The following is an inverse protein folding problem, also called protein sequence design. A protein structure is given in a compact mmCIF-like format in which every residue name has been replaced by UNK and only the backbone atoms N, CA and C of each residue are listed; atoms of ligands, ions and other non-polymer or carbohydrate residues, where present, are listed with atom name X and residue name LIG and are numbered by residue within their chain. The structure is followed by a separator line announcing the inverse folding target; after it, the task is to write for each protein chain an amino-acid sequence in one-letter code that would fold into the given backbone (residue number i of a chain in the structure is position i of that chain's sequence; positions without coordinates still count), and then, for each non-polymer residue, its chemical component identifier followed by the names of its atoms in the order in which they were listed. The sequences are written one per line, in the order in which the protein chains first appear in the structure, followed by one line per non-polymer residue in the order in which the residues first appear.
data_IF_633625137942
#
_entry.id   IF_633625137942
#
_cell.length_a   1.000
_cell.length_b   1.000
_cell.length_c   1.000
_cell.angle_alpha   90.00
_cell.angle_beta   90.00
_cell.angle_gamma   90.00
#
_symmetry.space_group_name_H-M   'P 1'
#
loop_
_entity.id
_entity.type
_entity.pdbx_description
1 polymer ?
#
# COMPACT_ATOMS: atom_id res chain seq x y z
N UNK A 1 10.11 -7.34 -8.49
CA UNK A 1 11.32 -7.54 -7.03
C UNK A 1 9.84 -7.19 -6.19
N UNK A 2 9.87 -8.31 -5.18
CA UNK A 2 8.63 -7.97 -4.06
C UNK A 2 9.06 -8.70 -2.66
N UNK A 3 10.05 -9.11 -3.01
CA UNK A 3 10.50 -9.43 -1.35
C UNK A 3 11.05 -8.20 -0.45
N UNK A 4 10.41 -8.14 0.64
CA UNK A 4 10.71 -7.48 1.68
C UNK A 4 10.46 -7.68 3.00
N UNK A 5 11.33 -7.33 4.00
CA UNK A 5 11.05 -7.69 5.42
C UNK A 5 9.60 -6.26 5.93
N UNK A 6 8.01 -6.77 5.94
CA UNK A 6 7.45 -5.20 6.26
C UNK A 6 7.32 -5.10 7.92
N UNK A 7 6.84 -4.18 8.60
CA UNK A 7 6.85 -4.11 10.18
C UNK A 7 6.10 -4.71 10.94
N UNK A 8 5.80 -5.80 10.42
CA UNK A 8 5.12 -6.89 11.10
C UNK A 8 6.42 -8.17 11.83
N UNK A 9 7.68 -7.84 10.91
CA UNK A 9 8.46 -8.80 10.51
C UNK A 9 10.00 -7.98 11.68
N UNK A 10 9.43 -7.04 11.71
CA UNK A 10 10.50 -6.08 12.63
C UNK A 10 10.56 -4.96 11.87
N UNK A 11 10.60 -3.48 13.18
CA UNK A 11 11.20 -1.80 12.85
C UNK A 11 12.67 -1.45 13.06
N UNK A 12 13.63 -2.07 13.16
CA UNK A 12 14.80 -1.98 14.19
C UNK A 12 16.17 -2.29 12.93
N UNK A 13 17.06 -1.93 12.91
CA UNK A 13 18.67 -1.77 12.43
C UNK A 13 18.43 -3.12 11.26
N UNK A 14 18.44 -3.87 12.76
CA UNK A 14 18.59 -5.24 12.10
C UNK A 14 17.82 -6.03 10.60
N UNK A 15 16.49 -5.43 10.39
CA UNK A 15 15.66 -5.67 9.50
C UNK A 15 16.01 -5.03 8.59
N UNK A 16 16.15 -3.45 8.88
CA UNK A 16 16.37 -2.63 8.13
C UNK A 16 17.81 -3.62 6.76
N UNK A 17 19.16 -3.50 7.52
CA UNK A 17 20.06 -4.46 6.79
C UNK A 17 19.73 -5.60 6.21
N UNK A 18 18.86 -6.78 6.60
CA UNK A 18 18.45 -7.83 5.99
C UNK A 18 17.92 -7.74 4.80
N UNK A 19 16.92 -6.51 4.64
CA UNK A 19 16.07 -5.66 3.75
C UNK A 19 17.37 -5.02 2.57
N UNK A 20 17.93 -4.11 2.62
CA UNK A 20 19.15 -3.83 1.79
C UNK A 20 19.79 -5.04 1.92
N UNK A 21 20.03 -6.40 2.14
CA UNK A 21 21.25 -7.45 1.88
C UNK A 21 20.31 -8.04 0.63
N UNK A 22 19.20 -8.08 0.80
CA UNK A 22 18.23 -8.72 -0.04
C UNK A 22 18.18 -7.91 -1.39
N UNK A 23 18.62 -6.43 -1.44
CA UNK A 23 18.64 -6.12 -2.53
C UNK A 23 19.95 -5.98 -2.72
N UNK A 24 20.63 -5.88 -2.29
CA UNK A 24 21.85 -5.94 -2.74
C UNK A 24 22.49 -7.34 -3.39
N UNK A 25 21.68 -8.36 -3.46
CA UNK A 25 21.80 -9.56 -3.61
C UNK A 25 21.47 -9.36 -5.12
N UNK A 26 20.38 -9.46 -5.16
CA UNK A 26 19.34 -8.70 -6.65
C UNK A 26 20.67 -7.71 -7.62
N UNK A 27 20.41 -6.61 -7.68
CA UNK A 27 21.26 -6.07 -8.04
C UNK A 27 22.83 -6.13 -8.56
N UNK A 28 23.53 -7.35 -7.68
CA UNK A 28 24.95 -8.42 -8.05
C UNK A 28 24.29 -8.92 -9.09
N UNK A 29 23.19 -9.82 -8.76
CA UNK A 29 22.55 -10.73 -10.02
C UNK A 29 22.37 -9.67 -11.18
N UNK A 30 21.99 -8.93 -11.30
CA UNK A 30 21.48 -8.26 -12.45
C UNK A 30 22.22 -7.70 -13.04
N UNK A 31 23.54 -7.29 -12.40
CA UNK A 31 24.78 -6.83 -13.13
C UNK A 31 24.99 -7.46 -14.03
N UNK A 32 25.23 -9.20 -13.42
CA UNK A 32 25.87 -9.96 -13.91
C UNK A 32 24.94 -10.69 -15.28
N UNK A 33 23.74 -10.92 -14.99
CA UNK A 33 23.25 -11.64 -15.86
C UNK A 33 22.26 -10.26 -17.03
N UNK A 34 21.99 -9.22 -16.39
CA UNK A 34 21.23 -8.64 -17.02
C UNK A 34 19.85 -8.86 -16.69
N UNK A 35 18.76 -8.15 -17.45
CA UNK A 35 17.57 -8.39 -17.37
C UNK A 35 16.38 -7.48 -18.42
N UNK A 36 15.77 -7.38 -19.09
CA UNK A 36 15.00 -6.93 -19.79
C UNK A 36 13.80 -5.65 -19.32
N UNK A 37 13.55 -5.74 -17.94
CA UNK A 37 12.96 -5.21 -17.54
C UNK A 37 12.83 -5.23 -15.83
N UNK A 38 13.07 -4.45 -14.85
CA UNK A 38 13.16 -4.15 -13.67
C UNK A 38 11.54 -3.70 -13.05
N UNK A 39 10.60 -4.51 -12.12
CA UNK A 39 9.16 -3.72 -11.50
C UNK A 39 9.77 -3.88 -9.97
N UNK A 40 9.98 -2.80 -9.46
CA UNK A 40 10.82 -2.69 -8.17
C UNK A 40 9.26 -2.32 -6.90
N UNK A 41 8.84 -3.33 -5.82
CA UNK A 41 7.65 -2.81 -5.37
C UNK A 41 8.27 -2.30 -4.22
N UNK A 42 8.05 -0.47 -3.79
CA UNK A 42 8.58 0.45 -3.07
C UNK A 42 7.10 0.37 -1.92
N UNK A 43 6.93 1.65 -1.45
CA UNK A 43 5.71 2.05 -0.57
C UNK A 43 5.58 3.37 -0.45
N UNK A 44 4.16 3.59 0.04
CA UNK A 44 4.13 5.22 0.27
C UNK A 44 4.64 5.32 1.19
N UNK A 45 5.58 4.56 2.40
CA UNK A 45 6.12 4.96 3.67
C UNK A 45 7.33 6.28 2.90
N UNK A 46 7.68 6.15 1.75
CA UNK A 46 9.05 6.90 1.55
C UNK A 46 8.29 8.47 1.51
N UNK A 47 7.31 9.00 1.18
CA UNK A 47 6.50 10.09 1.58
C UNK A 47 6.66 10.73 2.76
N UNK A 48 6.57 11.67 3.22
CA UNK A 48 6.34 12.47 4.27
C UNK A 48 4.82 12.24 4.80
N UNK A 49 4.58 12.02 6.09
CA UNK A 49 3.37 11.69 6.32
C UNK A 49 2.41 13.16 6.90
N UNK A 50 3.38 14.34 6.47
CA UNK A 50 2.58 15.92 6.65
C UNK A 50 2.25 16.38 5.35
N UNK A 51 3.03 15.18 4.50
CA UNK A 51 1.90 15.71 2.98
C UNK A 51 0.70 15.62 2.51
N UNK A 52 -0.18 16.09 2.67
CA UNK A 52 -1.46 16.20 2.10
C UNK A 52 -2.28 15.30 0.81
N UNK A 53 -1.55 15.96 -0.59
CA UNK A 53 -1.39 15.41 -1.60
C UNK A 53 -0.33 15.31 -2.30
N UNK A 54 -0.05 14.15 -2.89
CA UNK A 54 1.49 13.40 -3.27
C UNK A 54 0.90 13.26 -5.04
N UNK A 55 2.10 13.34 -5.39
CA UNK A 55 2.79 13.04 -6.66
C UNK A 55 3.58 12.38 -6.92
N UNK A 56 3.71 11.66 -7.62
CA UNK A 56 5.20 11.31 -8.23
C UNK A 56 6.76 11.90 -8.30
N UNK A 57 6.07 13.65 -8.62
CA UNK A 57 7.15 14.57 -7.58
C UNK A 57 7.20 14.86 -6.51
N UNK A 58 6.40 14.19 -5.91
CA UNK A 58 6.80 14.92 -4.53
C UNK A 58 8.05 14.05 -4.09
N UNK A 59 8.98 14.67 -3.12
CA UNK A 59 10.14 14.24 -2.78
C UNK A 59 10.11 13.45 -1.65
N UNK A 60 10.17 12.00 -1.91
CA UNK A 60 11.06 11.53 -0.95
C UNK A 60 11.21 11.86 0.22
N UNK A 61 10.52 11.74 1.86
CA UNK A 61 11.17 11.73 3.02
C UNK A 61 10.64 11.16 4.02
N UNK A 62 11.49 9.89 4.11
CA UNK A 62 10.66 9.23 4.78
C UNK A 62 11.15 9.16 6.13
N UNK A 63 9.59 9.11 7.40
CA UNK A 63 10.08 9.65 8.63
C UNK A 63 10.47 8.11 9.49
N UNK A 64 10.29 6.97 8.96
CA UNK A 64 11.09 5.84 9.46
C UNK A 64 11.90 4.63 8.99
N UNK A 65 12.67 3.84 10.15
CA UNK A 65 13.28 2.75 8.68
C UNK A 65 12.62 2.20 8.12
N UNK A 66 11.11 1.82 7.90
CA UNK A 66 10.76 0.97 6.46
C UNK A 66 10.79 2.07 5.39
N UNK A 67 10.14 3.62 5.33
CA UNK A 67 9.81 4.15 4.31
C UNK A 67 11.38 4.32 3.98
N UNK A 68 13.05 4.55 4.89
CA UNK A 68 14.00 4.61 4.68
C UNK A 68 14.68 3.93 3.70
N UNK A 69 14.23 2.25 3.93
CA UNK A 69 14.80 1.03 3.16
C UNK A 69 13.69 1.21 2.00
N UNK A 70 12.75 1.31 1.78
CA UNK A 70 12.69 1.09 0.40
C UNK A 70 13.10 2.24 -0.58
N UNK A 71 13.57 3.94 0.02
CA UNK A 71 13.52 4.65 -0.71
C UNK A 71 15.13 4.30 -0.82
N UNK A 72 15.76 3.96 -0.20
CA UNK A 72 17.04 3.11 -0.30
C UNK A 72 17.26 1.89 -1.33
N UNK A 73 16.20 1.42 -1.45
CA UNK A 73 16.31 0.52 -2.14
C UNK A 73 15.61 0.55 -4.02
N UNK A 74 15.36 1.70 -3.57
CA UNK A 74 14.98 2.74 -4.90
C UNK A 74 16.05 3.41 -5.81
N UNK A 75 16.92 3.80 -4.98
CA UNK A 75 18.11 4.38 -5.35
C UNK A 75 18.92 3.01 -5.93
N UNK A 76 18.66 1.98 -5.00
CA UNK A 76 19.81 0.76 -5.55
C UNK A 76 19.37 0.34 -7.08
N UNK A 77 18.26 -0.15 -6.72
CA UNK A 77 17.68 -0.23 -8.28
C UNK A 77 17.65 0.51 -9.62
N UNK A 78 17.75 2.00 -9.27
CA UNK A 78 17.99 3.12 -10.21
C UNK A 78 19.37 2.93 -10.55
N UNK A 79 20.24 2.59 -10.02
CA UNK A 79 22.09 2.92 -10.11
C UNK A 79 22.36 1.80 -10.80
N UNK A 80 21.40 0.43 -11.81
CA UNK A 80 21.56 -0.60 -12.40
C UNK A 80 21.73 -0.27 -14.15
N UNK A 81 22.58 0.85 -13.87
CA UNK A 81 22.39 1.48 -15.31
C UNK A 81 22.16 1.01 -17.14
N UNK A 82 22.22 -0.72 -17.09
CA UNK A 82 21.64 -1.09 -18.01
C UNK A 82 20.15 -2.09 -18.10
N UNK A 83 19.76 -1.69 -17.04
CA UNK A 83 18.08 -2.46 -16.39
C UNK A 83 17.15 -1.12 -16.30
N UNK A 84 16.15 -1.08 -16.99
CA UNK A 84 15.02 -0.41 -16.82
C UNK A 84 14.37 -0.31 -15.88
N UNK A 85 13.79 0.35 -15.26
CA UNK A 85 13.23 0.35 -14.28
C UNK A 85 12.20 0.98 -13.84
N UNK A 86 11.17 0.20 -13.36
CA UNK A 86 9.81 0.81 -12.74
C UNK A 86 9.31 0.64 -11.23
N UNK A 87 9.27 1.89 -10.58
CA UNK A 87 9.26 1.83 -9.42
C UNK A 87 8.07 1.85 -8.81
N UNK A 88 7.29 1.07 -8.42
CA UNK A 88 5.43 0.83 -7.55
C UNK A 88 6.15 1.51 -6.60
N UNK A 89 4.90 2.45 -6.09
CA UNK A 89 4.63 2.93 -5.10
C UNK A 89 3.33 2.92 -3.97
N UNK A 90 3.07 1.35 -4.04
CA UNK A 90 1.74 1.14 -3.33
C UNK A 90 1.33 1.85 -2.45
N UNK A 91 -0.31 2.48 -2.23
CA UNK A 91 -0.93 2.94 -0.91
C UNK A 91 -1.50 1.66 -0.25
N UNK A 92 -1.95 1.84 1.05
CA UNK A 92 -2.63 0.72 1.97
C UNK A 92 -3.29 0.09 1.32
N UNK A 93 -2.75 -1.43 0.64
CA UNK A 93 -3.23 -2.52 -0.16
C UNK A 93 -3.85 -3.33 1.05
N UNK A 94 -5.27 -3.74 0.66
CA UNK A 94 -5.70 -4.74 1.38
C UNK A 94 -6.79 -5.70 0.68
N UNK A 95 -7.18 -7.03 1.16
CA UNK A 95 -7.19 -7.61 -0.04
C UNK A 95 -7.42 -9.26 1.01
N UNK A 96 -7.77 -10.23 0.30
CA UNK A 96 -7.84 -11.74 1.02
C UNK A 96 -6.16 -12.09 1.08
N UNK A 97 -6.18 -12.89 2.34
CA UNK A 97 -4.69 -12.83 2.41
C UNK A 97 -3.15 -11.88 3.26
N UNK A 98 -3.94 -10.89 3.66
CA UNK A 98 -3.66 -9.89 4.06
C UNK A 98 -2.87 -10.11 5.74
N UNK A 99 -1.28 -10.75 5.45
CA UNK A 99 -1.22 -11.06 7.20
C UNK A 99 -0.40 -9.69 8.18
N UNK A 100 -0.46 -8.63 7.46
CA UNK A 100 0.26 -7.49 7.70
C UNK A 100 -0.28 -6.62 8.80
N UNK A 101 -2.05 -6.48 8.97
CA UNK A 101 -3.02 -6.48 9.46
C UNK A 101 -2.76 -5.07 9.85
N UNK A 102 -2.31 -4.30 8.52
CA UNK A 102 -2.91 -2.79 8.99
C UNK A 102 -3.78 -2.09 9.01
N UNK A 103 -4.16 -0.87 10.05
CA UNK A 103 -4.91 -0.21 10.09
C UNK A 103 -5.98 0.25 8.90
N UNK A 104 -7.15 -0.38 9.33
CA UNK A 104 -8.36 -0.20 7.99
C UNK A 104 -9.15 -1.03 7.73
N UNK A 105 -8.67 -1.82 6.28
CA UNK A 105 -10.46 -2.87 5.82
C UNK A 105 -10.18 -4.05 6.75
N UNK A 106 -8.97 -4.45 6.57
CA UNK A 106 -8.78 -6.16 6.97
C UNK A 106 -8.67 -5.84 8.22
N UNK A 107 -8.24 -4.60 8.86
CA UNK A 107 -8.16 -5.06 10.36
C UNK A 107 -9.50 -4.66 10.86
N UNK A 108 -9.89 -3.92 10.30
CA UNK A 108 -11.49 -3.27 11.13
C UNK A 108 -12.93 -5.14 10.96
N UNK A 109 -12.55 -5.59 9.69
CA UNK A 109 -13.49 -6.54 9.58
C UNK A 109 -12.62 -7.71 10.64
N UNK A 110 -11.56 -7.96 10.49
CA UNK A 110 -11.17 -8.76 11.71
C UNK A 110 -11.68 -8.32 13.31
N UNK A 111 -11.80 -7.14 13.79
CA UNK A 111 -12.30 -6.90 14.88
C UNK A 111 -13.73 -7.11 14.66
N UNK A 112 -14.05 -6.55 13.88
CA UNK A 112 -15.75 -6.74 13.88
C UNK A 112 -16.16 -8.24 13.96
N UNK A 113 -15.26 -9.52 13.36
CA UNK A 113 -15.50 -10.94 13.30
C UNK A 113 -15.46 -11.16 15.04
N UNK A 114 -14.47 -10.72 15.35
CA UNK A 114 -13.98 -11.29 16.48
C UNK A 114 -14.45 -10.83 18.06
N UNK A 115 -14.32 -9.77 17.69
CA UNK A 115 -15.11 -8.48 19.07
C UNK A 115 -16.35 -7.79 18.68
N UNK A 116 -16.91 -8.17 17.83
CA UNK A 116 -18.27 -7.07 18.07
C UNK A 116 -18.14 -5.81 17.46
N UNK A 117 -16.82 -5.52 17.45
CA UNK A 117 -16.62 -3.84 17.75
C UNK A 117 -15.50 -3.43 16.75
N UNK A 118 -15.17 -2.10 16.59
CA UNK A 118 -14.32 -1.61 15.67
C UNK A 118 -13.88 -0.02 16.51
N UNK A 119 -12.61 -0.46 16.98
CA UNK A 119 -11.66 0.78 17.81
C UNK A 119 -11.20 1.81 16.82
N UNK A 120 -11.51 3.06 16.62
CA UNK A 120 -10.89 3.90 16.07
C UNK A 120 -10.14 4.63 16.91
N UNK A 121 -9.36 5.40 16.89
CA UNK A 121 -7.90 6.72 17.27
C UNK A 121 -8.96 8.14 16.91
N UNK A 122 -9.08 8.94 18.14
CA UNK A 122 -10.13 9.75 17.86
C UNK A 122 -11.25 9.03 17.21
N UNK A 123 -11.85 10.47 16.27
CA UNK A 123 -13.07 10.24 15.70
C UNK A 123 -12.77 9.09 14.19
N UNK A 124 -11.64 8.95 13.99
CA UNK A 124 -11.11 8.43 13.00
C UNK A 124 -10.83 9.05 11.61
N UNK A 125 -11.66 10.72 11.78
CA UNK A 125 -11.07 11.82 10.47
C UNK A 125 -9.57 11.45 9.80
N UNK A 126 -8.82 10.62 10.04
CA UNK A 126 -7.81 10.78 9.05
C UNK A 126 -8.29 9.85 8.02
N UNK A 127 -7.63 10.29 6.99
CA UNK A 127 -8.29 9.86 5.10
C UNK A 127 -6.81 9.03 4.40
N UNK A 128 -7.16 8.05 4.14
CA UNK A 128 -6.08 7.42 3.36
C UNK A 128 -7.21 6.63 2.12
N UNK A 129 -6.21 6.32 1.08
CA UNK A 129 -6.23 5.47 -0.22
C UNK A 129 -6.13 3.95 0.25
N UNK A 130 -7.41 3.33 -0.06
CA UNK A 130 -6.70 2.07 0.03
C UNK A 130 -7.41 1.37 -1.38
N UNK A 131 -6.15 0.58 -1.82
CA UNK A 131 -6.42 -0.29 -3.05
C UNK A 131 -6.40 -1.88 -3.13
N UNK A 132 -7.18 -1.73 -3.82
CA UNK A 132 -7.42 -4.14 -3.25
C UNK A 132 -6.16 -4.40 -4.51
N UNK A 133 -5.25 -5.34 -3.40
CA UNK A 133 -4.19 -6.50 -4.17
C UNK A 133 -4.68 -6.78 -5.58
N UNK A 134 -6.28 -6.98 -5.95
CA UNK A 134 -5.98 -7.68 -7.17
C UNK A 134 -5.42 -6.59 -8.34
N UNK A 135 -6.17 -4.71 -8.13
CA UNK A 135 -5.80 -3.44 -8.57
C UNK A 135 -4.48 -3.50 -9.03
N UNK A 136 -3.59 -3.82 -7.56
CA UNK A 136 -2.23 -4.00 -8.11
C UNK A 136 -1.93 -5.20 -8.67
N UNK A 137 -2.13 -6.36 -9.04
CA UNK A 137 -1.67 -6.84 -9.59
C UNK A 137 -2.12 -7.11 -11.11
N UNK A 138 -3.23 -6.19 -11.17
CA UNK A 138 -3.53 -5.75 -12.89
C UNK A 138 -3.11 -4.86 -13.41
N UNK A 139 -2.46 -4.01 -12.55
CA UNK A 139 -1.85 -2.78 -12.93
C UNK A 139 -0.36 -3.45 -12.91
N UNK A 140 0.60 -3.92 -12.05
CA UNK A 140 1.75 -4.58 -11.90
C UNK A 140 1.54 -5.17 -13.38
N UNK A 141 0.95 -6.31 -14.11
CA UNK A 141 0.97 -6.92 -15.56
C UNK A 141 0.63 -6.24 -16.67
N UNK A 142 -0.05 -5.13 -16.55
CA UNK A 142 0.34 -3.88 -17.02
C UNK A 142 1.25 -3.17 -17.62
N UNK A 143 1.88 -3.11 -16.62
CA UNK A 143 3.19 -1.87 -16.04
C UNK A 143 4.54 -3.26 -17.25
N UNK A 144 4.22 -4.05 -16.72
CA UNK A 144 5.03 -5.35 -17.40
C UNK A 144 5.00 -5.30 -18.86
N UNK A 145 3.78 -5.50 -19.36
CA UNK A 145 3.72 -5.60 -20.76
C UNK A 145 4.14 -4.31 -21.67
N UNK A 146 3.75 -3.01 -21.28
CA UNK A 146 3.99 -1.80 -21.61
C UNK A 146 5.98 -1.45 -21.28
N UNK A 147 6.55 -2.35 -20.85
CA UNK A 147 8.09 -1.87 -20.17
C UNK A 147 7.49 -0.52 -19.83
N UNK A 148 6.89 -0.36 -18.69
CA UNK A 148 6.83 1.12 -18.18
C UNK A 148 8.37 1.49 -17.63
N UNK A 149 8.69 2.50 -17.25
CA UNK A 149 9.89 2.92 -16.67
C UNK A 149 9.23 4.40 -15.69
N UNK A 150 10.05 4.61 -14.92
CA UNK A 150 10.14 5.90 -14.22
C UNK A 150 9.80 5.39 -12.97
N UNK A 151 8.50 6.44 -12.06
CA UNK A 151 7.80 6.24 -10.84
C UNK A 151 6.62 5.99 -11.26
N UNK A 152 5.43 5.15 -10.35
CA UNK A 152 3.87 5.19 -10.46
C UNK A 152 3.47 4.93 -9.00
N UNK A 153 2.91 5.92 -8.60
CA UNK A 153 2.02 5.96 -7.50
C UNK A 153 0.87 4.71 -7.91
N UNK A 154 1.02 3.80 -7.06
CA UNK A 154 -0.12 2.88 -7.34
C UNK A 154 -1.25 2.91 -6.07
N UNK A 155 -2.24 3.88 -6.29
CA UNK A 155 -3.55 4.52 -5.85
C UNK A 155 -4.57 4.74 -6.49
N UNK A 156 -5.96 4.89 -5.60
CA UNK A 156 -7.19 4.61 -6.59
C UNK A 156 -7.41 5.68 -6.92
N UNK A 157 -6.97 7.49 -5.87
CA UNK A 157 -7.31 8.93 -6.18
C UNK A 157 -8.37 8.80 -5.28
N UNK A 158 -9.09 7.73 -4.50
CA UNK A 158 -10.18 8.11 -3.33
C UNK A 158 -9.56 7.39 -2.18
N UNK A 159 -9.23 8.92 -1.52
CA UNK A 159 -9.66 8.97 -0.18
C UNK A 159 -10.39 8.82 0.92
N UNK A 160 -10.86 8.08 2.07
CA UNK A 160 -11.92 7.72 2.94
C UNK A 160 -11.22 8.03 4.30
N UNK A 161 -12.18 8.39 5.13
CA UNK A 161 -11.92 8.46 6.69
C UNK A 161 -11.61 7.10 7.05
N UNK A 162 -11.12 6.98 8.19
CA UNK A 162 -11.14 5.76 8.98
C UNK A 162 -12.90 5.07 9.71
N UNK A 163 -12.83 7.08 9.87
CA UNK A 163 -14.82 6.18 10.27
C UNK A 163 -15.16 5.71 9.42
N UNK A 164 -15.19 6.49 7.56
CA UNK A 164 -16.06 5.91 7.34
C UNK A 164 -15.64 4.01 6.43
N UNK A 165 -14.70 3.68 6.67
CA UNK A 165 -14.41 2.50 6.51
C UNK A 165 -14.78 1.97 7.11
N UNK A 166 -14.62 2.06 8.61
CA UNK A 166 -15.62 1.23 9.74
C UNK A 166 -16.60 0.96 9.08
N UNK A 167 -17.59 2.58 8.95
CA UNK A 167 -18.69 1.99 8.55
C UNK A 167 -18.78 1.20 7.47
N UNK A 168 -18.19 1.04 6.57
CA UNK A 168 -18.06 0.15 5.31
C UNK A 168 -18.27 -1.72 5.62
N UNK A 169 -16.88 -1.57 6.65
CA UNK A 169 -16.44 -2.96 7.45
C UNK A 169 -17.86 -3.53 8.32
N UNK A 170 -18.56 -2.54 8.95
CA UNK A 170 -19.69 -3.08 10.21
C UNK A 170 -20.73 -3.15 8.90
N UNK A 171 -21.08 -2.42 8.16
CA UNK A 171 -22.10 -2.88 7.28
C UNK A 171 -21.98 -4.41 6.71
N UNK A 172 -20.85 -5.48 6.15
CA UNK A 172 -20.84 -6.39 6.18
C UNK A 172 -21.41 -7.73 7.48
N UNK A 173 -21.73 -7.28 8.52
CA UNK A 173 -22.08 -7.54 9.66
C UNK A 173 -23.75 -7.11 9.74
N UNK A 174 -24.64 -6.53 8.92
CA UNK A 174 -25.61 -6.42 8.86
C UNK A 174 -25.70 -5.03 10.24
N UNK A 175 -24.99 -4.25 10.09
CA UNK A 175 -24.85 -3.16 11.69
C UNK A 175 -25.09 -3.46 12.96
N UNK A 176 -24.58 -4.77 12.90
CA UNK A 176 -24.29 -5.68 14.52
C UNK A 176 -23.24 -4.96 15.04
N UNK A 177 -22.23 -4.34 14.69
CA UNK A 177 -21.16 -4.15 15.05
C UNK A 177 -20.72 -2.47 15.37
N UNK A 178 -20.24 -2.29 16.85
CA UNK A 178 -19.85 -1.34 17.54
C UNK A 178 -19.05 -0.77 17.06
N UNK A 179 -19.02 0.97 16.42
CA UNK A 179 -18.07 1.80 16.30
C UNK A 179 -17.83 2.44 17.50
N UNK A 180 -16.81 2.07 18.70
CA UNK A 180 -16.18 2.90 19.80
C UNK A 180 -14.97 3.95 19.03
N UNK A 181 -14.84 4.71 19.84
CA UNK A 181 -13.56 5.60 19.74
C UNK A 181 -12.56 5.49 20.85
N UNK A 182 -11.55 5.99 20.80
CA UNK A 182 -10.35 6.21 21.79
C UNK A 182 -9.63 7.38 21.79
N UNK A 183 -9.31 7.99 22.65
CA UNK A 183 -7.97 9.49 22.76
C UNK A 183 -7.71 9.44 21.70
N UNK A 184 -7.20 10.25 21.17
CA UNK A 184 -6.42 10.64 19.97
C UNK A 184 -4.90 10.74 21.16
N UNK A 185 -3.75 10.38 20.25
CA UNK A 185 -2.62 10.49 20.87
C UNK A 185 -1.79 11.43 19.62
N UNK A 186 -2.33 11.59 18.36
CA UNK A 186 -1.22 11.89 17.38
C UNK A 186 -2.59 13.19 16.47
N UNK A 187 -2.21 13.34 16.16
CA UNK A 187 -2.48 14.74 14.80
C UNK A 187 -3.18 14.51 13.49
N UNK A 188 -4.27 15.10 13.50
CA UNK A 188 -5.19 14.33 12.25
C UNK A 188 -3.79 14.78 10.92
N UNK A 189 -3.92 13.72 10.15
CA UNK A 189 -3.00 13.50 8.94
C UNK A 189 -4.34 13.31 7.64
N UNK A 190 -4.12 14.47 6.73
CA UNK A 190 -4.68 13.85 5.58
C UNK A 190 -4.18 13.42 4.42
N UNK A 191 -4.37 12.25 3.52
CA UNK A 191 -3.49 11.91 2.09
C UNK A 191 -4.40 11.23 1.36
N UNK A 192 -3.76 12.36 0.38
CA UNK A 192 -4.73 12.46 -1.37
C UNK A 192 -3.55 12.23 -2.25
N UNK A 193 -4.13 11.17 -3.13
CA UNK A 193 -2.83 10.82 -4.80
C UNK A 193 -3.71 11.47 -5.72
N UNK A 194 -2.49 12.12 -6.17
CA UNK A 194 -3.03 12.46 -7.60
C UNK A 194 -2.95 11.46 -8.82
N UNK A 195 -3.78 11.03 -9.46
CA UNK A 195 -3.72 9.42 -10.19
C UNK A 195 -3.54 9.73 -11.62
N UNK A 196 -2.75 11.17 -11.79
CA UNK A 196 -3.22 11.69 -13.34
C UNK A 196 -1.95 11.14 -14.50
N UNK A 197 -1.16 10.55 -13.56
CA UNK A 197 -0.34 9.71 -14.33
C UNK A 197 -0.52 8.27 -14.87
N UNK A 198 -1.33 7.97 -14.06
CA UNK A 198 -1.65 6.55 -13.90
C UNK A 198 -2.80 6.67 -14.78
N UNK A 199 -3.63 7.06 -14.62
CA UNK A 199 -4.59 7.20 -15.68
C UNK A 199 -4.54 7.90 -17.16
N UNK A 200 -3.54 8.46 -17.10
CA UNK A 200 -3.06 8.79 -18.82
C UNK A 200 -2.32 7.72 -19.00
N UNK A 201 -1.38 6.70 -18.62
CA UNK A 201 -0.85 5.62 -18.54
C UNK A 201 -1.83 4.22 -19.12
N UNK A 202 -3.02 4.57 -18.10
CA UNK A 202 -3.73 3.22 -18.45
C UNK A 202 -5.29 3.63 -18.77
N UNK A 203 -6.25 4.55 -19.59
CA UNK A 203 -7.40 5.26 -19.77
C UNK A 203 -8.36 4.38 -19.04
N UNK A 204 -8.34 3.42 -19.48
CA UNK A 204 -9.04 2.25 -19.64
C UNK A 204 -9.40 1.25 -17.85
N UNK A 205 -8.35 1.46 -17.26
CA UNK A 205 -7.93 0.85 -16.05
C UNK A 205 -9.22 1.31 -15.04
N UNK A 206 -10.11 0.19 -14.07
CA UNK A 206 -11.20 0.82 -13.71
C UNK A 206 -10.65 -0.02 -12.15
N UNK A 207 -10.77 0.82 -11.38
CA UNK A 207 -10.41 0.11 -9.99
C UNK A 207 -11.63 -0.34 -9.30
N UNK A 208 -11.32 -1.46 -8.53
CA UNK A 208 -12.28 -1.84 -7.58
C UNK A 208 -12.86 -0.96 -6.57
N UNK A 209 -14.40 -0.77 -6.06
CA UNK A 209 -14.52 0.57 -5.51
C UNK A 209 -14.33 -0.43 -3.94
N UNK A 210 -13.88 0.52 -2.93
CA UNK A 210 -13.85 -0.16 -1.56
C UNK A 210 -15.02 -0.74 -1.32
N UNK A 211 -16.04 0.04 -1.56
CA UNK A 211 -16.90 -0.91 -0.81
C UNK A 211 -17.19 -2.58 -1.35
N UNK A 212 -17.09 -2.71 -2.61
CA UNK A 212 -17.34 -4.07 -3.35
C UNK A 212 -16.01 -4.68 -2.90
N UNK A 213 -14.93 -4.42 -2.90
CA UNK A 213 -13.60 -4.98 -2.38
C UNK A 213 -13.65 -5.13 -0.74
N UNK A 214 -14.15 -4.91 0.20
CA UNK A 214 -14.66 -5.25 1.08
C UNK A 214 -15.55 -5.93 1.30
N UNK A 215 -16.36 -5.85 0.46
CA UNK A 215 -17.31 -6.86 0.70
C UNK A 215 -17.00 -8.46 0.16
N UNK A 216 -16.51 -8.33 -1.10
CA UNK A 216 -15.64 -9.50 -1.45
C UNK A 216 -14.99 -9.92 -0.75
N UNK A 217 -13.95 -9.35 0.23
CA UNK A 217 -12.84 -9.88 1.16
C UNK A 217 -13.78 -10.46 2.02
N UNK A 218 -15.01 -10.07 2.80
CA UNK A 218 -16.00 -10.74 3.52
C UNK A 218 -16.31 -12.10 3.41
N UNK A 219 -16.92 -11.99 1.95
CA UNK A 219 -17.52 -12.97 1.60
C UNK A 219 -16.57 -14.53 1.04
N UNK A 220 -15.27 -14.12 0.61
CA UNK A 220 -14.18 -15.10 0.49
C UNK A 220 -13.49 -15.65 2.06
N UNK A 221 -13.77 -14.87 2.96
CA UNK A 221 -13.12 -15.40 4.20
C UNK A 221 -14.20 -16.07 5.03
N UNK A 222 -15.63 -15.58 4.61
CA UNK A 222 -16.43 -16.40 5.28
C UNK A 222 -16.90 -17.64 4.61
N UNK A 223 -16.33 -18.02 3.52
CA UNK A 223 -16.45 -19.32 2.60
C UNK A 223 -17.76 -19.26 1.95
N UNK A 224 -18.22 -18.23 1.31
CA UNK A 224 -19.67 -17.70 0.69
C UNK A 224 -19.62 -17.43 -0.83
N UNK A 225 -18.35 -18.45 -1.07
CA UNK A 225 -17.73 -18.20 -2.89
C UNK A 225 -18.41 -19.32 -3.48
#
# INVERSE_FOLDING_TARGET
MLAALTPDKGRDIATLMKNLAMMQSVCAALEKSGCAHLVYFSSDAVYDTAVSRVTEDTPASPQDLYGAMHYTREIMARSLAKVPVLVLRPTLVYGLGDTHNSYGPNRFRRAAQKDGKITLFGGGEETRDHIHVDDVAALTVRCLLHQSTGTLNVATGISKSFYEIAEIAAKQFGNRIEIITTPRANPVTQRHYDVTNLIKAFPNFRFIALEDGVARVHQEMMGET
#
